data_IF_954405960179
#
_entry.id   IF_954405960179
#
_cell.length_a   1.000
_cell.length_b   1.000
_cell.length_c   1.000
_cell.angle_alpha   90.00
_cell.angle_beta   90.00
_cell.angle_gamma   90.00
#
_symmetry.space_group_name_H-M   'P 1'
#
loop_
_entity.id
_entity.type
_entity.pdbx_description
1 polymer ?
#
# COMPACT_ATOMS: atom_id res chain seq x y z
N UNK A 1 -5.96 -21.27 -2.97
CA UNK A 1 -4.97 -20.34 -2.81
C UNK A 1 -6.11 -19.06 -1.75
N UNK A 2 -5.88 -18.35 -0.83
CA UNK A 2 -6.19 -17.18 -0.09
C UNK A 2 -4.96 -16.41 -0.24
N UNK A 3 -5.69 -15.19 -1.28
CA UNK A 3 -4.42 -13.76 -0.90
C UNK A 3 -4.10 -13.91 0.25
N UNK A 4 -2.97 -14.11 0.38
CA UNK A 4 -1.99 -13.40 1.96
C UNK A 4 -0.89 -12.82 1.67
N UNK A 5 -1.48 -11.58 2.07
CA UNK A 5 -0.51 -10.11 2.12
C UNK A 5 0.50 -10.10 2.72
N UNK A 6 1.72 -9.15 2.35
CA UNK A 6 2.78 -9.25 2.93
C UNK A 6 2.90 -9.24 4.69
N UNK A 7 1.66 -8.51 4.88
CA UNK A 7 1.32 -8.04 6.51
C UNK A 7 0.63 -9.16 7.40
N UNK A 8 -0.06 -10.00 6.47
CA UNK A 8 -0.86 -11.54 6.83
C UNK A 8 -0.02 -12.07 7.92
N UNK A 9 -0.35 -12.75 9.45
CA UNK A 9 0.64 -13.89 9.86
C UNK A 9 -0.06 -14.75 10.75
N UNK A 10 0.16 -15.80 11.00
CA UNK A 10 -0.45 -16.63 11.41
C UNK A 10 -0.33 -17.19 13.07
N UNK A 11 1.01 -16.62 13.35
CA UNK A 11 1.03 -16.30 14.71
C UNK A 11 0.26 -14.51 15.30
N UNK A 12 0.72 -13.36 14.67
CA UNK A 12 0.47 -12.60 15.15
C UNK A 12 -0.65 -11.82 14.55
N UNK A 13 -1.16 -12.54 13.79
CA UNK A 13 -2.56 -12.11 12.55
C UNK A 13 -1.91 -10.75 11.54
N UNK A 14 -1.38 -10.16 12.65
CA UNK A 14 -0.15 -8.88 11.27
C UNK A 14 1.03 -9.03 11.85
N UNK A 15 1.57 -9.42 10.93
CA UNK A 15 3.25 -8.62 11.19
C UNK A 15 3.76 -8.34 10.02
N UNK A 16 5.24 -7.65 10.21
CA UNK A 16 6.09 -7.19 9.08
C UNK A 16 7.10 -8.66 8.37
N UNK A 17 7.13 -9.84 9.14
CA UNK A 17 7.68 -10.74 8.67
C UNK A 17 7.69 -11.46 7.71
N UNK A 18 6.60 -10.78 7.07
CA UNK A 18 7.18 -11.50 5.34
C UNK A 18 7.17 -10.32 4.26
N UNK A 19 7.34 -8.92 4.62
CA UNK A 19 8.37 -8.22 4.12
C UNK A 19 9.71 -8.64 3.60
N UNK A 20 10.51 -8.73 2.49
CA UNK A 20 11.48 -9.40 2.26
C UNK A 20 12.49 -8.71 2.39
N UNK A 21 12.68 -7.05 2.51
CA UNK A 21 14.07 -6.05 2.76
C UNK A 21 13.55 -5.49 3.75
N UNK A 22 14.50 -4.99 4.24
CA UNK A 22 14.72 -3.58 5.50
C UNK A 22 14.09 -2.63 5.02
N UNK A 23 13.10 -1.92 6.15
CA UNK A 23 12.73 -0.18 5.39
C UNK A 23 13.86 0.41 6.63
N UNK A 24 13.92 1.90 6.26
CA UNK A 24 14.19 3.03 6.76
C UNK A 24 14.33 3.27 8.16
N UNK A 25 12.87 2.89 8.89
CA UNK A 25 12.79 2.36 10.26
C UNK A 25 13.66 1.15 10.77
N UNK A 26 13.84 0.26 9.94
CA UNK A 26 14.87 -0.60 10.65
C UNK A 26 15.72 -0.46 10.47
N UNK A 27 16.91 0.58 9.53
CA UNK A 27 17.77 0.69 9.51
C UNK A 27 18.41 2.04 10.61
N UNK A 28 17.02 2.56 10.98
CA UNK A 28 17.31 3.71 12.01
C UNK A 28 17.44 3.03 13.36
N UNK A 29 16.62 1.70 13.59
CA UNK A 29 16.92 0.27 14.38
C UNK A 29 18.54 0.28 14.73
N UNK A 30 18.92 -0.26 13.47
CA UNK A 30 19.95 -0.58 13.37
C UNK A 30 20.99 0.58 13.52
N UNK A 31 20.98 1.68 13.18
CA UNK A 31 21.76 2.74 13.10
C UNK A 31 22.01 2.67 14.99
N UNK A 32 21.20 3.08 15.61
CA UNK A 32 20.73 3.31 17.15
C UNK A 32 20.93 2.52 18.08
N UNK A 33 21.49 1.33 17.59
CA UNK A 33 21.39 -0.07 18.07
C UNK A 33 20.33 -0.36 19.00
N UNK A 34 18.90 -0.02 18.80
CA UNK A 34 18.06 -0.52 19.10
C UNK A 34 17.63 0.38 20.00
N UNK A 35 18.22 1.89 19.71
CA UNK A 35 17.80 2.75 21.61
C UNK A 35 17.11 3.88 20.55
N UNK A 36 16.72 3.50 19.47
CA UNK A 36 15.47 4.64 18.90
C UNK A 36 14.08 4.16 18.96
N UNK A 37 13.36 4.81 19.10
CA UNK A 37 11.78 5.03 19.40
C UNK A 37 11.06 4.64 17.82
N UNK A 38 10.66 3.88 17.25
CA UNK A 38 10.08 3.86 16.29
C UNK A 38 8.40 3.40 16.12
N UNK A 39 7.56 4.81 15.31
CA UNK A 39 6.34 4.36 15.48
C UNK A 39 5.71 4.78 14.29
N UNK A 40 4.44 3.79 14.02
CA UNK A 40 3.90 4.33 12.69
C UNK A 40 2.34 4.84 12.63
N UNK A 41 1.84 5.18 11.99
CA UNK A 41 -0.34 5.89 12.53
C UNK A 41 -0.43 5.91 10.95
N UNK A 42 -1.35 4.99 11.11
CA UNK A 42 -2.24 5.15 9.12
C UNK A 42 -4.22 4.66 9.73
N UNK A 43 -4.70 4.64 8.70
CA UNK A 43 -5.95 4.53 8.91
C UNK A 43 -5.91 2.65 8.23
N UNK A 44 -4.91 2.53 7.07
CA UNK A 44 -4.64 1.35 7.05
C UNK A 44 -3.77 0.09 7.13
N UNK A 45 -4.01 -0.79 7.13
CA UNK A 45 -3.30 -2.00 8.31
C UNK A 45 -1.77 -1.93 7.46
N UNK A 46 -1.81 -2.30 6.32
CA UNK A 46 -0.68 -2.54 5.50
C UNK A 46 0.09 -1.23 5.39
N UNK A 47 -0.66 0.17 5.57
CA UNK A 47 0.34 1.21 5.24
C UNK A 47 0.99 1.60 6.67
N UNK A 48 0.30 1.29 7.69
CA UNK A 48 0.82 1.57 9.06
C UNK A 48 2.05 0.25 9.13
N UNK A 49 1.70 -0.77 9.29
CA UNK A 49 2.82 -2.04 8.85
C UNK A 49 4.08 -2.13 8.56
N UNK A 50 4.07 -1.41 6.96
CA UNK A 50 5.05 -1.64 6.25
C UNK A 50 5.86 -0.30 6.42
N UNK A 51 5.23 0.67 6.61
CA UNK A 51 6.12 1.90 7.08
C UNK A 51 6.68 1.75 8.46
N UNK A 52 6.47 0.59 9.36
CA UNK A 52 6.83 0.98 10.56
C UNK A 52 7.72 -0.07 10.31
N UNK A 53 8.07 -1.34 9.44
CA UNK A 53 9.22 -1.99 9.40
C UNK A 53 8.75 -3.23 10.30
N UNK A 54 9.97 -4.34 10.66
CA UNK A 54 10.71 -5.51 11.28
C UNK A 54 10.75 -5.08 12.74
N UNK A 55 11.97 -3.72 12.56
CA UNK A 55 11.98 -3.80 14.19
C UNK A 55 11.74 -2.51 15.13
N UNK A 56 10.24 -2.13 14.71
CA UNK A 56 9.57 -0.93 15.27
C UNK A 56 8.39 -1.33 16.41
N UNK A 57 8.74 -0.49 17.35
CA UNK A 57 8.16 -0.88 18.55
C UNK A 57 6.60 -0.76 18.49
N UNK A 58 5.80 0.03 17.13
CA UNK A 58 4.36 -0.01 17.48
C UNK A 58 4.13 -0.04 15.76
N UNK A 59 3.02 -0.38 15.45
CA UNK A 59 1.75 0.46 14.65
C UNK A 59 1.09 0.21 14.74
N UNK A 60 0.01 1.49 13.85
CA UNK A 60 -0.80 1.62 14.85
C UNK A 60 -2.39 2.15 13.75
N UNK A 61 -3.37 1.06 13.24
CA UNK A 61 -4.18 1.78 11.91
C UNK A 61 -5.42 1.65 12.66
N UNK A 62 -6.90 1.83 12.09
CA UNK A 62 -8.22 1.70 12.13
C UNK A 62 -8.14 0.28 12.05
N UNK A 63 -9.16 -0.21 12.71
CA UNK A 63 -10.40 -1.59 12.64
C UNK A 63 -11.46 -0.91 12.06
N UNK A 64 -11.49 -1.04 10.87
CA UNK A 64 -12.95 -0.42 10.27
C UNK A 64 -14.62 -1.17 10.93
N UNK A 65 -14.14 -2.66 11.40
CA UNK A 65 -15.06 -3.27 11.47
C UNK A 65 -16.05 -2.58 13.01
N UNK A 66 -14.50 -2.08 14.18
CA UNK A 66 -15.21 -1.61 15.17
C UNK A 66 -15.13 -0.06 15.00
N UNK A 67 -14.38 0.48 14.08
CA UNK A 67 -13.98 2.18 14.68
C UNK A 67 -12.66 2.46 15.42
N UNK A 68 -12.10 1.65 16.18
CA UNK A 68 -11.12 2.03 16.99
C UNK A 68 -9.94 1.94 16.89
N UNK A 69 -9.31 2.33 17.22
CA UNK A 69 -7.70 1.98 16.77
C UNK A 69 -6.81 0.57 17.06
N UNK A 70 -5.97 0.21 16.42
CA UNK A 70 -5.72 -1.50 16.91
C UNK A 70 -4.36 -1.15 16.50
N UNK A 71 -3.72 -2.12 16.97
CA UNK A 71 -1.84 -2.53 16.49
C UNK A 71 -2.13 -4.35 16.70
N UNK A 72 -1.30 -4.81 16.54
CA UNK A 72 -0.56 -6.09 16.30
C UNK A 72 0.45 -6.76 17.71
N UNK A 73 0.02 -7.80 18.42
CA UNK A 73 0.61 -8.27 19.36
C UNK A 73 2.71 -8.73 19.06
N UNK A 74 2.43 -8.73 17.57
CA UNK A 74 3.72 -8.69 16.92
C UNK A 74 5.15 -7.48 17.60
N UNK A 75 4.02 -6.07 18.37
CA UNK A 75 4.96 -5.30 18.64
C UNK A 75 4.53 -5.13 20.10
N UNK A 76 5.73 -4.16 20.60
CA UNK A 76 5.56 -3.88 21.97
C UNK A 76 4.38 -3.65 23.21
N UNK A 77 4.44 -4.19 24.09
CA UNK A 77 3.56 -4.05 25.59
C UNK A 77 3.21 -3.13 25.57
N UNK A 78 4.29 -2.13 25.29
CA UNK A 78 3.73 -0.56 25.70
C UNK A 78 3.03 0.09 24.22
N UNK A 79 2.94 -0.30 23.15
CA UNK A 79 2.33 -0.17 22.11
C UNK A 79 1.17 -0.62 22.30
N UNK A 80 0.85 -1.96 22.87
CA UNK A 80 -0.46 -2.59 23.17
C UNK A 80 -1.62 -1.78 24.26
N UNK A 81 -0.41 -1.14 25.31
CA UNK A 81 -0.98 -0.29 25.99
C UNK A 81 -1.50 0.93 26.08
N UNK A 82 -0.47 1.44 24.74
CA UNK A 82 -0.77 2.84 24.55
C UNK A 82 -2.28 2.72 23.93
N UNK A 83 -3.02 1.87 22.89
CA UNK A 83 -3.98 1.89 22.32
C UNK A 83 -4.87 1.66 23.13
N UNK A 84 -4.77 1.06 24.09
CA UNK A 84 -5.90 0.24 24.70
C UNK A 84 -6.78 1.86 25.32
N UNK A 85 -5.14 2.22 26.26
CA UNK A 85 -5.94 3.61 26.53
C UNK A 85 -6.32 4.82 25.99
N UNK A 86 -5.60 5.24 24.39
CA UNK A 86 -6.04 6.16 23.76
C UNK A 86 -7.41 5.80 23.65
N UNK A 87 -8.18 4.37 23.11
CA UNK A 87 -9.28 3.94 22.71
C UNK A 87 -10.45 4.20 24.06
N UNK A 88 -9.95 3.90 25.64
CA UNK A 88 -10.67 4.02 26.27
C UNK A 88 -11.16 5.79 26.70
N UNK A 89 -9.96 6.85 25.94
CA UNK A 89 -10.58 8.37 26.56
C UNK A 89 -10.98 8.27 25.14
N UNK A 90 -10.99 8.39 24.12
CA UNK A 90 -11.65 8.43 22.81
C UNK A 90 -13.16 7.93 22.85
N UNK A 91 -14.25 7.60 23.71
CA UNK A 91 -15.16 7.20 23.30
C UNK A 91 -16.09 7.21 22.02
N UNK A 92 -15.54 7.76 21.11
CA UNK A 92 -15.70 8.32 19.56
C UNK A 92 -15.05 7.03 18.68
N UNK A 93 -16.17 6.11 18.45
CA UNK A 93 -15.97 5.83 17.07
C UNK A 93 -15.17 6.42 15.98
N UNK A 94 -13.77 6.44 15.59
CA UNK A 94 -13.81 7.73 14.31
C UNK A 94 -14.15 7.40 13.33
N UNK A 95 -14.46 8.17 12.96
CA UNK A 95 -15.51 8.53 10.92
C UNK A 95 -13.86 8.21 10.35
N UNK A 96 -12.84 7.23 10.54
CA UNK A 96 -11.58 7.26 9.57
C UNK A 96 -11.25 8.46 8.35
N UNK A 97 -11.08 9.64 9.57
CA UNK A 97 -10.24 11.02 8.50
C UNK A 97 -8.70 10.81 9.06
N UNK A 98 -7.96 12.08 8.06
CA UNK A 98 -6.54 12.33 8.05
C UNK A 98 -6.56 13.08 9.69
N UNK A 99 -7.77 13.92 10.32
CA UNK A 99 -7.67 14.31 11.80
C UNK A 99 -7.66 13.27 12.66
N UNK A 100 -8.10 12.14 12.50
CA UNK A 100 -7.96 11.33 13.34
C UNK A 100 -6.44 10.38 13.60
N UNK A 101 -5.91 10.06 12.16
CA UNK A 101 -4.72 9.61 12.35
C UNK A 101 -3.85 10.71 13.00
N UNK A 102 -3.78 12.33 12.47
CA UNK A 102 -3.03 13.22 12.98
C UNK A 102 -3.47 13.38 14.77
N UNK A 103 -4.42 13.01 15.39
CA UNK A 103 -4.51 12.94 16.47
C UNK A 103 -4.29 12.20 17.50
N UNK A 104 -3.95 10.53 16.46
CA UNK A 104 -3.24 9.69 17.29
C UNK A 104 -1.80 9.72 17.03
N UNK A 105 -1.23 10.16 16.09
CA UNK A 105 0.32 10.57 15.79
C UNK A 105 0.62 11.58 17.17
N UNK A 106 -0.28 12.79 17.26
CA UNK A 106 0.24 13.82 18.51
C UNK A 106 0.40 12.77 19.43
N UNK A 107 -1.04 12.58 20.32
CA UNK A 107 -0.95 11.52 21.05
C UNK A 107 0.18 10.23 21.28
N UNK A 108 0.66 9.51 20.53
CA UNK A 108 1.51 8.72 20.34
C UNK A 108 3.05 9.37 20.83
N UNK A 109 3.16 10.51 20.11
CA UNK A 109 4.42 11.55 20.36
C UNK A 109 4.27 11.92 21.93
N UNK A 110 2.95 12.31 22.99
CA UNK A 110 3.18 12.44 24.13
C UNK A 110 3.55 11.23 24.96
N UNK A 111 2.41 10.50 24.52
CA UNK A 111 2.12 9.46 25.49
C UNK A 111 3.47 7.99 25.57
N UNK A 112 4.29 7.93 24.50
CA UNK A 112 5.30 7.26 24.04
C UNK A 112 6.64 7.75 23.87
N UNK A 113 6.59 9.41 24.43
CA UNK A 113 7.75 9.78 24.63
C UNK A 113 8.73 9.78 23.91
N UNK A 114 8.38 10.11 22.47
CA UNK A 114 9.07 10.26 21.57
C UNK A 114 9.74 11.83 21.57
N UNK A 115 11.27 11.98 21.27
CA UNK A 115 11.96 13.20 20.76
C UNK A 115 12.44 13.65 22.38
N UNK A 116 12.34 12.77 23.50
CA UNK A 116 12.64 13.18 24.73
C UNK A 116 14.25 13.23 25.07
N UNK A 117 14.77 12.52 24.15
CA UNK A 117 16.14 12.53 24.74
C UNK A 117 17.64 13.34 23.28
N UNK A 118 18.34 12.87 23.08
CA UNK A 118 19.30 12.87 21.85
C UNK A 118 19.14 11.79 21.09
N UNK A 119 18.56 10.87 20.90
CA UNK A 119 18.40 9.77 20.25
C UNK A 119 17.35 10.17 18.89
N UNK A 120 17.44 10.07 18.21
CA UNK A 120 16.58 10.78 17.07
C UNK A 120 15.70 9.18 16.85
N UNK A 121 14.15 9.78 16.68
CA UNK A 121 12.98 9.06 16.83
C UNK A 121 12.54 8.94 15.43
N UNK A 122 11.87 8.13 15.09
CA UNK A 122 10.57 8.58 13.76
C UNK A 122 9.94 7.63 14.21
N UNK A 123 8.60 8.78 13.25
CA UNK A 123 6.75 8.99 13.78
C UNK A 123 6.80 8.78 11.91
N UNK A 124 6.30 7.55 11.60
CA UNK A 124 6.01 7.62 10.05
C UNK A 124 3.98 8.14 10.12
N UNK A 125 3.86 9.09 9.32
CA UNK A 125 1.98 9.03 9.44
C UNK A 125 1.76 8.91 7.89
N UNK A 126 0.37 8.40 7.40
CA UNK A 126 -0.21 7.91 6.55
C UNK A 126 -1.22 8.66 6.48
N UNK A 127 -1.18 9.57 5.81
CA UNK A 127 -2.69 10.38 5.18
C UNK A 127 -3.14 10.10 4.34
N UNK A 128 -4.58 9.89 3.79
CA UNK A 128 -4.83 9.64 2.62
C UNK A 128 -5.97 10.67 2.01
N UNK A 129 -5.57 11.11 0.72
CA UNK A 129 -6.25 11.89 -0.22
C UNK A 129 -7.45 11.11 -1.52
N UNK A 130 -8.25 10.67 -0.61
CA UNK A 130 -8.93 9.66 -1.33
C UNK A 130 -10.62 10.58 -2.32
N UNK A 131 -10.99 10.25 -3.48
CA UNK A 131 -12.09 11.43 -3.95
C UNK A 131 -13.07 9.80 -3.86
N UNK A 132 -13.93 9.87 -3.57
CA UNK A 132 -15.26 9.32 -3.07
C UNK A 132 -16.61 9.61 -4.43
N UNK A 133 -16.62 10.17 -5.13
CA UNK A 133 -17.99 11.19 -6.05
C UNK A 133 -16.63 11.21 -7.64
N UNK A 134 -16.98 10.30 -8.04
CA UNK A 134 -16.48 9.87 -9.36
C UNK A 134 -17.17 10.82 -10.30
N UNK A 135 -18.54 11.35 -10.05
CA UNK A 135 -18.90 12.39 -10.73
C UNK A 135 -18.61 13.82 -11.02
N UNK A 136 -18.43 14.26 -9.43
CA UNK A 136 -17.43 15.70 -9.47
C UNK A 136 -16.00 15.54 -8.88
N UNK A 137 -15.45 14.42 -9.26
CA UNK A 137 -14.49 14.57 -8.86
C UNK A 137 -12.90 14.93 -8.38
N UNK A 138 -13.16 16.16 -9.55
CA UNK A 138 -12.36 17.71 -9.21
C UNK A 138 -12.34 18.60 -8.55
N UNK A 139 -13.90 18.53 -8.15
CA UNK A 139 -14.34 19.72 -6.87
C UNK A 139 -14.23 19.20 -5.71
N UNK A 140 -14.38 17.75 -5.70
CA UNK A 140 -14.21 16.99 -4.61
C UNK A 140 -12.58 16.61 -4.16
N UNK A 141 -12.17 16.40 -5.05
CA UNK A 141 -10.90 16.65 -4.86
C UNK A 141 -10.04 18.06 -4.84
N UNK A 142 -10.24 18.95 -4.60
CA UNK A 142 -10.04 20.18 -4.40
C UNK A 142 -10.49 20.42 -2.63
N UNK A 143 -11.67 20.25 -2.33
CA UNK A 143 -11.93 20.12 -1.03
C UNK A 143 -11.04 18.89 -0.35
N UNK A 144 -10.71 17.54 -0.64
CA UNK A 144 -10.25 16.84 0.24
C UNK A 144 -8.50 17.10 0.20
N UNK A 145 -7.90 17.83 -0.79
CA UNK A 145 -6.43 18.53 -0.23
C UNK A 145 -6.40 19.94 0.13
N UNK A 146 -7.90 20.39 0.30
CA UNK A 146 -7.59 22.04 1.04
C UNK A 146 -7.86 21.17 2.95
N UNK A 147 -8.46 20.14 3.22
CA UNK A 147 -9.12 19.72 3.94
C UNK A 147 -7.33 18.78 4.66
N UNK A 148 -6.88 18.30 3.53
CA UNK A 148 -4.97 17.50 3.66
C UNK A 148 -4.42 18.72 4.65
N UNK A 149 -4.23 19.77 3.82
CA UNK A 149 -3.10 20.76 3.79
C UNK A 149 -3.69 21.15 5.28
N UNK A 150 -5.00 21.81 5.73
CA UNK A 150 -5.21 21.91 7.14
C UNK A 150 -4.68 21.11 8.31
N UNK A 151 -4.80 19.17 8.23
CA UNK A 151 -4.81 18.65 8.80
C UNK A 151 -3.49 18.76 8.73
N UNK A 152 -2.51 18.45 7.75
CA UNK A 152 -1.17 18.82 7.37
C UNK A 152 -0.65 20.18 8.50
N UNK A 153 -1.10 21.20 8.58
CA UNK A 153 -0.57 22.55 8.89
C UNK A 153 -0.94 22.16 10.43
N UNK A 154 -2.03 21.90 10.74
CA UNK A 154 -2.01 22.07 12.02
C UNK A 154 -1.36 20.31 13.32
N UNK A 155 -0.92 19.16 12.40
CA UNK A 155 0.03 18.31 12.76
C UNK A 155 1.39 18.99 12.96
N UNK A 156 1.72 19.25 11.71
CA UNK A 156 3.26 20.29 12.24
C UNK A 156 3.31 21.09 13.39
N UNK A 157 2.66 22.01 13.56
CA UNK A 157 2.84 22.39 14.37
C UNK A 157 2.31 22.11 15.46
N UNK A 158 1.34 21.51 15.84
CA UNK A 158 1.17 20.72 17.29
C UNK A 158 2.53 19.80 17.78
N UNK A 159 3.23 19.34 16.18
CA UNK A 159 4.46 18.16 16.60
C UNK A 159 5.77 19.22 17.21
N UNK A 160 5.71 20.14 16.27
CA UNK A 160 6.98 21.40 16.63
C UNK A 160 6.53 22.14 18.62
N UNK A 161 5.30 22.37 18.72
CA UNK A 161 5.25 22.81 19.88
C UNK A 161 4.97 21.78 20.74
N UNK A 162 5.55 20.32 20.46
CA UNK A 162 5.56 19.34 21.62
C UNK A 162 7.13 19.32 21.69
N UNK A 163 7.60 19.03 20.95
CA UNK A 163 9.46 18.15 20.44
C UNK A 163 10.59 19.75 20.70
N UNK A 164 9.80 20.96 20.47
CA UNK A 164 10.48 22.16 19.39
C UNK A 164 10.71 22.19 17.94
N UNK A 165 10.82 23.18 17.41
CA UNK A 165 10.99 23.36 16.13
C UNK A 165 12.26 22.77 15.58
N UNK A 166 12.92 23.29 16.19
CA UNK A 166 14.60 22.99 15.93
C UNK A 166 15.22 21.02 16.52
N UNK A 167 13.97 20.26 16.69
CA UNK A 167 14.27 19.02 17.63
C UNK A 167 13.75 18.25 15.99
N UNK A 168 12.99 18.84 14.87
CA UNK A 168 12.21 17.90 14.63
C UNK A 168 12.54 17.80 12.76
N UNK A 169 12.57 17.36 11.99
CA UNK A 169 12.46 16.85 10.87
C UNK A 169 11.53 16.34 9.86
N UNK A 170 10.68 17.36 9.54
CA UNK A 170 9.60 16.33 8.73
C UNK A 170 10.12 16.36 7.20
N UNK A 171 9.67 14.72 6.95
CA UNK A 171 9.60 14.21 5.59
C UNK A 171 8.03 14.33 4.79
N UNK A 172 8.04 15.02 4.03
CA UNK A 172 6.50 14.87 3.04
C UNK A 172 6.87 14.32 1.67
N UNK A 173 6.03 13.32 1.45
CA UNK A 173 6.24 12.46 0.21
C UNK A 173 4.83 11.76 0.03
N UNK A 174 4.82 11.43 -1.33
CA UNK A 174 3.26 10.82 -1.65
C UNK A 174 4.48 9.17 -2.50
N UNK A 175 2.97 8.27 -2.35
CA UNK A 175 3.45 7.09 -2.82
C UNK A 175 3.76 6.87 -4.10
N UNK A 176 3.30 8.54 -5.18
CA UNK A 176 3.36 8.38 -6.51
C UNK A 176 2.15 7.41 -7.25
N UNK A 177 1.12 7.41 -6.43
CA UNK A 177 -0.14 6.49 -6.94
C UNK A 177 -1.16 7.80 -6.43
N UNK A 178 -1.68 7.78 -7.87
CA UNK A 178 -3.52 8.43 -7.89
C UNK A 178 -4.05 7.01 -8.04
N UNK A 179 -5.81 6.60 -7.20
CA UNK A 179 -6.46 6.08 -7.66
C UNK A 179 -7.27 6.60 -9.58
N UNK A 180 -6.75 6.05 -10.07
CA UNK A 180 -6.62 6.85 -11.65
C UNK A 180 -8.44 6.82 -12.06
N UNK A 181 -8.92 8.41 -11.66
CA UNK A 181 -10.05 8.48 -12.15
C UNK A 181 -10.20 8.83 -13.69
N UNK A 182 -10.66 8.18 -14.16
CA UNK A 182 -10.79 7.91 -16.09
C UNK A 182 -11.08 9.35 -16.09
N UNK A 183 -10.10 9.78 -17.11
CA UNK A 183 -10.55 10.46 -17.89
C UNK A 183 -12.08 10.06 -18.62
N UNK A 184 -12.42 10.96 -19.57
CA UNK A 184 -13.64 10.72 -20.00
C UNK A 184 -13.10 10.41 -21.59
N UNK A 185 -12.67 9.13 -21.49
CA UNK A 185 -11.84 8.58 -22.60
C UNK A 185 -12.44 8.61 -23.67
N UNK A 186 -14.07 8.39 -24.02
CA UNK A 186 -15.36 8.52 -24.70
C UNK A 186 -15.04 9.64 -25.37
N UNK A 187 -15.14 10.54 -25.16
CA UNK A 187 -14.60 12.16 -25.36
C UNK A 187 -13.61 12.22 -26.32
N UNK A 188 -12.77 11.86 -26.22
CA UNK A 188 -11.87 11.55 -26.90
C UNK A 188 -11.30 10.59 -27.75
N UNK A 189 -12.18 9.91 -27.92
CA UNK A 189 -12.65 8.60 -29.16
C UNK A 189 -11.53 7.96 -28.25
N UNK A 190 -10.78 7.49 -27.48
CA UNK A 190 -9.47 6.52 -27.05
C UNK A 190 -10.89 5.28 -26.37
N UNK A 191 -10.08 3.66 -27.30
CA UNK A 191 -10.94 2.78 -26.29
C UNK A 191 -10.53 2.56 -24.93
N UNK A 192 -12.07 2.27 -24.29
CA UNK A 192 -11.61 1.93 -23.28
C UNK A 192 -13.01 1.09 -22.80
N UNK A 193 -12.68 0.00 -21.52
CA UNK A 193 -13.68 -1.11 -21.49
C UNK A 193 -13.19 -1.33 -20.18
N UNK A 194 -13.65 -2.75 -19.74
CA UNK A 194 -13.75 -3.64 -18.97
C UNK A 194 -13.03 -4.68 -19.32
N UNK A 195 -12.14 -5.52 -18.34
CA UNK A 195 -11.13 -6.61 -18.28
C UNK A 195 -11.69 -7.53 -17.62
N UNK A 196 -12.70 -8.49 -17.77
CA UNK A 196 -12.89 -9.35 -16.69
C UNK A 196 -11.76 -10.50 -16.41
N UNK A 197 -11.34 -10.45 -15.04
CA UNK A 197 -10.44 -11.52 -14.69
C UNK A 197 -10.62 -12.95 -14.53
N UNK A 198 -11.47 -12.83 -13.53
CA UNK A 198 -12.41 -14.01 -13.70
C UNK A 198 -13.05 -15.23 -14.47
N UNK A 199 -13.43 -14.25 -15.32
CA UNK A 199 -13.93 -14.78 -16.93
C UNK A 199 -13.02 -15.03 -17.80
N UNK A 200 -11.73 -14.20 -17.99
CA UNK A 200 -10.26 -14.78 -18.68
C UNK A 200 -9.82 -15.83 -17.91
N UNK A 201 -9.87 -16.23 -16.51
CA UNK A 201 -9.27 -17.36 -16.07
C UNK A 201 -10.11 -18.49 -16.52
N UNK A 202 -11.53 -18.30 -16.73
CA UNK A 202 -12.58 -19.48 -16.91
C UNK A 202 -11.97 -20.36 -18.52
N UNK A 203 -11.73 -18.94 -19.19
CA UNK A 203 -11.70 -19.12 -20.88
C UNK A 203 -10.25 -19.87 -20.88
N UNK A 204 -9.21 -19.33 -20.28
CA UNK A 204 -7.71 -19.68 -19.94
C UNK A 204 -7.61 -21.58 -19.70
N UNK A 205 -8.55 -21.63 -18.44
CA UNK A 205 -8.90 -23.16 -17.70
C UNK A 205 -9.19 -23.85 -19.63
N UNK A 206 -9.96 -23.35 -20.11
CA UNK A 206 -10.85 -24.40 -21.53
C UNK A 206 -9.50 -24.04 -21.86
N UNK A 207 -8.75 -23.45 -22.67
CA UNK A 207 -7.74 -23.21 -23.60
C UNK A 207 -7.08 -24.58 -23.20
N UNK A 208 -6.13 -24.07 -22.41
CA UNK A 208 -5.38 -25.23 -21.78
C UNK A 208 -6.21 -26.74 -21.33
N UNK A 209 -7.24 -26.94 -20.67
CA UNK A 209 -7.74 -28.06 -21.22
C UNK A 209 -8.20 -28.43 -22.35
N UNK A 210 -7.99 -28.05 -23.27
CA UNK A 210 -7.86 -28.43 -24.90
C UNK A 210 -6.23 -29.18 -25.11
N UNK A 211 -5.72 -28.31 -24.87
CA UNK A 211 -4.20 -28.61 -25.22
C UNK A 211 -3.61 -29.80 -24.07
N UNK A 212 -3.96 -29.80 -22.85
CA UNK A 212 -3.59 -30.68 -22.39
C UNK A 212 -4.39 -31.49 -21.41
N UNK A 213 -5.36 -31.52 -21.78
CA UNK A 213 -6.71 -32.44 -21.09
C UNK A 213 -7.53 -31.91 -20.30
N UNK A 214 -8.80 -31.95 -19.36
CA UNK A 214 -9.20 -31.11 -18.89
C UNK A 214 -9.22 -31.04 -17.49
N UNK A 215 -8.82 -29.82 -17.04
CA UNK A 215 -8.61 -29.75 -15.29
C UNK A 215 -8.56 -28.34 -15.15
N UNK A 216 -8.29 -27.99 -13.63
CA UNK A 216 -7.93 -26.74 -13.41
C UNK A 216 -6.91 -26.09 -13.48
N UNK A 217 -6.21 -25.24 -14.55
CA UNK A 217 -4.78 -24.95 -14.19
C UNK A 217 -4.78 -23.60 -13.83
N UNK A 218 -5.62 -22.63 -13.77
CA UNK A 218 -5.76 -21.68 -12.86
C UNK A 218 -6.51 -21.83 -11.85
N UNK A 219 -5.54 -21.57 -10.77
CA UNK A 219 -5.15 -21.81 -9.29
C UNK A 219 -6.79 -20.80 -8.42
N UNK A 220 -5.92 -19.12 -8.81
CA UNK A 220 -6.61 -18.33 -8.51
C UNK A 220 -6.13 -16.71 -9.24
N UNK A 221 -7.00 -15.60 -9.23
CA UNK A 221 -6.57 -14.69 -9.47
C UNK A 221 -6.14 -13.23 -8.65
N UNK A 222 -5.77 -12.50 -8.72
CA UNK A 222 -5.53 -11.08 -7.70
C UNK A 222 -4.73 -10.12 -8.15
N UNK A 223 -6.22 -8.84 -8.43
CA UNK A 223 -5.80 -7.76 -9.57
C UNK A 223 -5.49 -8.16 -10.55
N UNK A 224 -4.72 -7.96 -11.18
CA UNK A 224 -3.67 -8.03 -12.74
C UNK A 224 -3.13 -9.51 -12.72
N UNK A 225 -2.89 -10.36 -11.71
CA UNK A 225 -1.96 -11.89 -11.17
C UNK A 225 -3.63 -12.47 -11.72
N UNK A 226 -2.84 -14.02 -12.59
CA UNK A 226 -3.14 -15.24 -12.69
C UNK A 226 -1.90 -16.37 -11.93
N UNK A 227 -2.93 -17.07 -10.86
CA UNK A 227 -2.00 -18.26 -10.41
C UNK A 227 -2.14 -19.34 -11.38
N UNK A 228 -1.30 -20.20 -11.30
CA UNK A 228 -1.51 -21.38 -11.82
C UNK A 228 -1.00 -22.71 -10.94
N UNK A 229 -1.81 -23.48 -11.14
CA UNK A 229 -1.35 -24.75 -10.52
C UNK A 229 -0.87 -25.80 -10.08
N UNK A 230 0.28 -24.92 -9.87
CA UNK A 230 1.87 -25.67 -9.98
C UNK A 230 1.81 -26.81 -9.55
N UNK A 231 1.16 -27.71 -8.76
CA UNK A 231 0.85 -29.27 -8.07
C UNK A 231 0.64 -30.10 -9.41
N UNK A 232 -1.04 -29.43 -10.32
CA UNK A 232 -1.65 -30.15 -11.15
C UNK A 232 -0.36 -30.00 -12.24
N UNK A 233 0.29 -28.70 -12.37
CA UNK A 233 1.67 -29.02 -13.29
C UNK A 233 2.38 -30.38 -13.42
N UNK A 234 2.87 -29.91 -12.51
CA UNK A 234 3.61 -31.60 -11.91
C UNK A 234 3.38 -32.79 -11.97
N UNK A 235 2.20 -33.06 -11.41
CA UNK A 235 1.35 -34.26 -11.71
C UNK A 235 1.15 -34.65 -13.19
N UNK A 236 0.83 -34.22 -14.01
CA UNK A 236 0.91 -33.85 -15.23
C UNK A 236 1.99 -33.72 -16.44
N UNK A 237 3.28 -33.39 -15.69
CA UNK A 237 4.58 -33.83 -16.34
C UNK A 237 4.67 -32.61 -16.98
N UNK A 238 3.67 -31.51 -16.77
CA UNK A 238 3.74 -30.19 -18.19
C UNK A 238 5.04 -29.74 -17.75
N UNK A 239 5.44 -28.76 -19.11
CA UNK A 239 6.57 -27.69 -19.16
C UNK A 239 6.16 -26.69 -18.58
N UNK A 240 6.50 -25.66 -17.37
CA UNK A 240 5.56 -24.55 -16.69
C UNK A 240 6.21 -23.64 -17.90
N UNK A 241 6.95 -24.04 -18.71
CA UNK A 241 7.13 -22.74 -19.61
C UNK A 241 6.50 -22.39 -20.76
N UNK A 242 5.82 -23.65 -21.32
CA UNK A 242 5.13 -24.05 -22.54
C UNK A 242 3.73 -23.56 -21.82
N UNK A 243 3.90 -23.83 -20.79
CA UNK A 243 1.78 -23.63 -20.33
C UNK A 243 2.18 -22.14 -20.13
N UNK A 244 2.92 -21.44 -19.57
CA UNK A 244 3.48 -20.06 -19.69
C UNK A 244 3.23 -19.48 -21.00
N UNK A 245 3.72 -19.74 -21.87
CA UNK A 245 4.03 -19.28 -23.69
C UNK A 245 2.55 -19.58 -24.01
N UNK A 246 1.59 -20.78 -23.60
CA UNK A 246 0.65 -20.95 -24.26
C UNK A 246 -0.33 -20.28 -23.86
N UNK A 247 -0.44 -19.80 -22.35
CA UNK A 247 -0.85 -18.62 -21.45
C UNK A 247 -1.17 -17.02 -21.81
N UNK A 248 -0.01 -16.45 -22.16
CA UNK A 248 0.85 -15.66 -23.14
C UNK A 248 -0.04 -15.36 -24.51
N UNK A 249 0.07 -16.10 -25.33
CA UNK A 249 -0.84 -16.55 -26.13
C UNK A 249 -1.84 -16.07 -26.37
N UNK A 250 -2.50 -16.63 -25.77
CA UNK A 250 -4.25 -16.35 -25.51
C UNK A 250 -4.11 -15.08 -25.07
N UNK A 251 -3.88 -14.50 -23.95
CA UNK A 251 -4.49 -13.28 -22.96
C UNK A 251 -3.86 -12.09 -23.79
N UNK A 252 -2.75 -12.02 -24.44
CA UNK A 252 -2.61 -10.97 -25.31
C UNK A 252 -3.16 -10.65 -26.35
N UNK A 253 -4.04 -10.99 -27.11
CA UNK A 253 -5.23 -11.18 -27.79
C UNK A 253 -6.71 -11.05 -27.64
N UNK A 254 -6.34 -10.74 -25.94
CA UNK A 254 -7.99 -10.46 -25.43
C UNK A 254 -7.88 -8.99 -25.68
N UNK A 255 -9.12 -8.37 -25.68
CA UNK A 255 -9.73 -6.98 -26.32
C UNK A 255 -9.36 -6.01 -24.32
N UNK A 256 -8.45 -5.05 -24.24
CA UNK A 256 -7.92 -4.19 -23.88
C UNK A 256 -6.80 -4.99 -22.97
N UNK A 257 -6.42 -6.21 -23.26
CA UNK A 257 -4.47 -6.10 -22.46
C UNK A 257 -3.42 -5.68 -23.39
N UNK A 258 -2.84 -5.17 -23.04
CA UNK A 258 -1.62 -4.48 -23.50
C UNK A 258 -0.70 -5.01 -23.82
N UNK A 259 -0.11 -5.86 -22.71
CA UNK A 259 1.31 -7.14 -22.31
C UNK A 259 0.39 -8.25 -21.32
N UNK A 260 1.50 -8.95 -21.25
CA UNK A 260 1.49 -10.44 -20.52
C UNK A 260 2.76 -10.32 -19.95
N UNK A 261 3.25 -10.28 -19.07
CA UNK A 261 4.27 -10.69 -18.41
C UNK A 261 4.44 -11.68 -17.15
N UNK A 262 5.71 -11.83 -17.03
CA UNK A 262 5.51 -13.27 -15.65
C UNK A 262 6.50 -12.59 -14.95
N UNK A 263 6.46 -12.63 -13.73
CA UNK A 263 6.99 -12.06 -12.48
C UNK A 263 8.26 -12.45 -12.19
N UNK A 264 9.03 -10.98 -12.41
CA UNK A 264 10.11 -11.06 -11.93
C UNK A 264 10.75 -11.89 -10.79
N UNK A 265 9.54 -11.45 -9.61
CA UNK A 265 9.73 -11.39 -8.25
C UNK A 265 9.21 -12.72 -7.60
N UNK A 266 9.38 -13.20 -6.43
CA UNK A 266 9.62 -14.85 -5.64
C UNK A 266 8.51 -15.23 -6.37
N UNK A 267 8.64 -16.15 -6.78
CA UNK A 267 7.71 -17.47 -7.30
C UNK A 267 6.67 -18.03 -6.25
N UNK A 268 6.60 -17.73 -5.29
CA UNK A 268 6.46 -18.26 -3.99
C UNK A 268 5.41 -17.25 -3.25
N UNK A 269 4.79 -16.14 -4.17
CA UNK A 269 4.23 -15.06 -3.56
C UNK A 269 4.14 -14.08 -4.50
N UNK A 270 4.17 -14.26 -5.90
CA UNK A 270 3.75 -13.35 -6.95
C UNK A 270 3.06 -14.20 -8.09
N UNK A 271 1.71 -13.98 -8.79
CA UNK A 271 1.57 -14.60 -9.69
C UNK A 271 2.42 -15.09 -11.00
N UNK A 272 2.01 -16.02 -11.56
CA UNK A 272 2.76 -16.69 -12.98
C UNK A 272 2.61 -15.47 -13.96
N UNK A 273 1.30 -14.81 -13.89
CA UNK A 273 1.13 -14.06 -15.32
C UNK A 273 0.74 -12.64 -14.81
N UNK A 274 1.10 -11.74 -15.32
CA UNK A 274 1.03 -10.09 -15.15
C UNK A 274 -0.02 -9.61 -16.35
N UNK A 275 -0.92 -8.95 -16.29
CA UNK A 275 -1.69 -8.04 -17.19
C UNK A 275 -1.43 -7.02 -16.93
N UNK A 276 -1.12 -6.35 -17.94
CA UNK A 276 -0.80 -4.86 -17.96
C UNK A 276 -1.86 -4.75 -19.02
N UNK A 277 -3.15 -3.82 -18.67
CA UNK A 277 -4.25 -3.28 -19.53
C UNK A 277 -3.72 -2.14 -20.50
N UNK A 278 -4.46 -1.94 -21.26
CA UNK A 278 -4.27 -0.85 -22.33
C UNK A 278 -4.58 0.71 -21.66
N UNK A 279 -4.35 2.05 -21.56
CA UNK A 279 -5.21 2.88 -20.52
C UNK A 279 -6.65 3.09 -21.21
N UNK A 280 -7.44 3.43 -19.86
CA UNK A 280 -8.62 3.02 -20.09
C UNK A 280 -9.50 2.57 -19.78
N UNK A 281 -8.86 0.98 -19.74
CA UNK A 281 -9.46 -0.27 -19.21
C UNK A 281 -8.91 -0.32 -17.79
N UNK A 282 -10.21 -0.99 -16.91
CA UNK A 282 -10.12 -1.57 -15.40
C UNK A 282 -10.38 -2.97 -15.72
N UNK A 283 -9.68 -3.50 -14.45
CA UNK A 283 -9.75 -5.12 -14.09
C UNK A 283 -10.72 -5.10 -13.25
N UNK A 284 -11.69 -6.20 -13.28
CA UNK A 284 -12.24 -6.46 -12.72
C UNK A 284 -12.97 -7.80 -12.17
N UNK A 285 -12.87 -8.32 -10.63
CA UNK A 285 -12.97 -9.65 -10.53
C UNK A 285 -14.29 -9.30 -9.75
N UNK A 286 -15.50 -9.96 -10.86
CA UNK A 286 -17.35 -10.39 -10.74
C UNK A 286 -17.29 -11.23 -9.51
N UNK A 287 -16.56 -11.76 -8.93
CA UNK A 287 -16.58 -13.11 -7.69
C UNK A 287 -16.56 -12.49 -6.76
N UNK A 288 -15.03 -11.42 -6.51
CA UNK A 288 -14.61 -10.69 -5.03
C UNK A 288 -14.82 -9.28 -5.53
N UNK A 289 -15.39 -8.78 -5.97
CA UNK A 289 -15.96 -7.51 -6.45
C UNK A 289 -14.80 -6.70 -6.01
N UNK A 290 -13.53 -6.78 -6.80
CA UNK A 290 -12.22 -6.28 -7.16
C UNK A 290 -12.32 -5.07 -7.62
N UNK A 291 -11.84 -4.08 -7.95
CA UNK A 291 -11.67 -3.36 -9.28
C UNK A 291 -9.82 -3.11 -8.82
N UNK A 292 -9.33 -2.89 -10.38
CA UNK A 292 -7.95 -2.84 -9.90
C UNK A 292 -7.87 -1.75 -11.44
N UNK A 293 -6.93 -1.09 -11.26
CA UNK A 293 -6.48 -0.23 -12.53
C UNK A 293 -4.85 -0.44 -12.77
N UNK A 294 -4.56 -0.78 -13.80
CA UNK A 294 -3.45 -0.91 -14.35
C UNK A 294 -2.63 0.09 -14.43
N UNK A 295 -1.68 0.46 -13.90
CA UNK A 295 -1.33 2.05 -13.85
C UNK A 295 0.05 2.28 -14.64
N UNK A 296 -0.27 2.81 -15.41
CA UNK A 296 0.80 2.99 -16.70
C UNK A 296 1.83 3.83 -16.71
N UNK A 297 1.53 4.69 -15.60
CA UNK A 297 2.44 6.02 -15.39
C UNK A 297 2.60 6.54 -14.13
N UNK A 298 4.52 6.47 -13.95
CA UNK A 298 4.70 6.95 -12.73
C UNK A 298 4.30 8.69 -12.87
N UNK A 299 3.36 8.80 -11.51
CA UNK A 299 2.62 10.07 -11.37
C UNK A 299 3.88 11.33 -10.15
N UNK A 300 4.26 11.69 -11.10
CA UNK A 300 5.44 12.65 -10.45
C UNK A 300 4.84 13.42 -9.07
N UNK A 301 5.59 13.42 -7.70
CA UNK A 301 5.23 14.02 -6.33
C UNK A 301 6.24 15.00 -6.16
N UNK A 302 5.94 15.63 -4.93
CA UNK A 302 6.90 16.23 -4.23
C UNK A 302 7.95 15.09 -3.04
N UNK A 303 8.69 15.21 -2.93
CA UNK A 303 9.65 15.55 -2.20
C UNK A 303 9.93 16.59 -1.02
N UNK A 304 9.28 17.03 0.03
CA UNK A 304 9.52 18.05 0.84
C UNK A 304 10.40 17.40 2.29
N UNK A 305 11.51 18.60 2.13
CA UNK A 305 12.01 18.59 3.61
C UNK A 305 11.87 19.76 4.32
N UNK A 306 11.66 19.81 5.73
CA UNK A 306 10.88 21.02 6.59
C UNK A 306 11.68 20.41 7.64
N UNK A 307 12.10 21.71 8.38
CA UNK A 307 12.33 21.40 9.89
C UNK A 307 14.03 21.75 9.70
N UNK A 308 14.68 21.67 11.08
CA UNK A 308 16.08 21.34 12.24
C UNK A 308 17.04 21.41 10.76
N UNK A 309 18.04 22.25 10.48
CA UNK A 309 18.84 22.16 9.41
C UNK A 309 18.98 22.55 8.34
N UNK A 310 17.69 22.68 7.57
CA UNK A 310 17.24 22.34 6.23
C UNK A 310 17.02 23.88 5.55
N UNK A 311 17.93 24.29 5.17
CA UNK A 311 18.40 25.12 4.39
C UNK A 311 16.97 25.52 2.92
N UNK A 312 16.22 26.27 3.08
CA UNK A 312 15.49 26.54 1.77
C UNK A 312 15.72 26.58 0.33
N UNK A 313 15.82 25.92 -0.11
CA UNK A 313 16.39 25.26 -1.67
C UNK A 313 15.00 24.87 -2.91
N UNK A 314 15.30 24.98 -3.99
CA UNK A 314 13.97 23.91 -5.07
C UNK A 314 15.18 23.21 -5.61
N UNK A 315 15.27 22.19 -5.65
CA UNK A 315 16.21 21.19 -6.11
C UNK A 315 14.79 20.62 -7.49
N UNK A 316 15.53 20.96 -8.80
CA UNK A 316 14.68 20.90 -9.95
C UNK A 316 15.08 19.31 -10.72
N UNK A 317 16.03 18.50 -10.00
CA UNK A 317 16.71 17.72 -10.84
C UNK A 317 15.37 16.32 -10.23
N UNK A 318 14.93 15.88 -11.13
CA UNK A 318 13.90 14.74 -10.45
C UNK A 318 15.00 13.34 -9.90
N UNK A 319 14.19 13.33 -8.78
CA UNK A 319 14.65 12.00 -7.87
C UNK A 319 13.55 11.04 -8.05
N UNK A 320 14.07 10.09 -7.41
CA UNK A 320 13.47 8.53 -7.62
C UNK A 320 13.29 8.41 -5.99
N UNK A 321 12.21 7.00 -5.21
CA UNK A 321 11.57 7.64 -4.16
C UNK A 321 12.83 6.73 -3.20
N UNK A 322 13.61 5.80 -3.61
CA UNK A 322 14.76 5.45 -3.36
C UNK A 322 15.79 6.01 -2.68
N UNK A 323 16.20 7.81 -3.21
CA UNK A 323 17.11 8.80 -2.71
C UNK A 323 16.29 9.66 -1.76
N UNK A 324 15.41 8.69 -0.97
CA UNK A 324 15.08 9.70 -0.11
C UNK A 324 15.05 9.11 1.69
N UNK A 325 15.75 8.01 1.30
CA UNK A 325 16.59 6.99 2.74
C UNK A 325 18.04 7.20 2.75
N UNK A 326 18.90 6.61 1.63
CA UNK A 326 20.03 6.68 1.63
C UNK A 326 20.87 8.03 1.96
#
# INVERSE_FOLDING_TARGET
>A
LRPVFCTDDETYNVSPQKIATTTVSDELKIFTKGAALVYSTAMEKDAAVISAGHAADGAFWLNEKTGQWTTSTYYSKGAQGFVRAYNSISHKRTNGDNDAVADLSVACINDLQLGRDNITDMLSVTLSAKCTDVTHWQTEMEIVYLKLDRTLASLVKRIEDKVGRDNVLFVLTSTGYTEDQQPDYERFRIPSGTFYINRTCNLLNMYLGAIYGQAKYVEASFHNQIYLDHKLLEQRHLSYTDVITRSKELLVQMSGVRSVTTSPYSPAVSGDLFIETAPGWKIINEDTNENYFSRAAFVPFPIILYGSGIKAEHIKTPATVDRIAP
#
